data_IF_631749332514
#
_entry.id   IF_631749332514
#
_cell.length_a   1.000
_cell.length_b   1.000
_cell.length_c   1.000
_cell.angle_alpha   90.00
_cell.angle_beta   90.00
_cell.angle_gamma   90.00
#
_symmetry.space_group_name_H-M   'P 1'
#
loop_
_entity.id
_entity.type
_entity.pdbx_description
1 polymer ?
#
# COMPACT_ATOMS: atom_id res chain seq x y z
N UNK A 1 12.24 11.24 18.94
CA UNK A 1 13.86 11.06 19.72
C UNK A 1 14.40 12.13 20.19
N UNK A 2 15.34 11.72 21.10
CA UNK A 2 16.24 12.86 21.69
C UNK A 2 17.11 12.84 20.80
N UNK A 3 18.20 14.43 20.40
CA UNK A 3 19.38 14.27 19.41
C UNK A 3 20.46 13.25 20.02
N UNK A 4 20.29 12.87 21.53
CA UNK A 4 21.40 11.99 21.43
C UNK A 4 20.81 9.82 20.83
N UNK A 5 19.57 10.07 20.63
CA UNK A 5 19.57 9.07 20.40
C UNK A 5 19.19 8.44 18.88
N UNK A 6 18.92 9.80 18.23
CA UNK A 6 19.42 9.88 16.82
C UNK A 6 21.14 9.57 16.33
N UNK A 7 21.98 9.91 17.14
CA UNK A 7 23.12 9.78 16.89
C UNK A 7 24.19 8.31 16.93
N UNK A 8 23.17 7.51 17.67
CA UNK A 8 23.34 5.94 17.22
C UNK A 8 22.91 5.17 16.43
N UNK A 9 21.80 5.90 15.64
CA UNK A 9 20.99 5.37 14.48
C UNK A 9 22.28 5.41 12.85
N UNK A 10 22.13 4.40 12.24
CA UNK A 10 23.05 4.92 11.08
C UNK A 10 22.23 5.96 10.17
N UNK A 11 23.21 7.21 9.83
CA UNK A 11 22.53 8.34 9.16
C UNK A 11 20.96 8.09 8.19
N UNK A 12 21.29 6.56 7.44
CA UNK A 12 20.23 6.25 6.28
C UNK A 12 18.61 6.06 7.44
N UNK A 13 19.07 5.41 8.03
CA UNK A 13 17.82 5.54 9.16
C UNK A 13 17.09 7.09 9.62
N UNK A 14 18.06 7.85 9.89
CA UNK A 14 17.59 9.04 10.63
C UNK A 14 17.05 9.97 9.68
N UNK A 15 17.17 10.17 8.30
CA UNK A 15 16.66 10.55 7.35
C UNK A 15 15.61 10.31 6.93
N UNK A 16 15.40 8.49 7.00
CA UNK A 16 13.60 7.85 6.80
C UNK A 16 12.98 8.22 7.70
N UNK A 17 13.61 8.44 8.90
CA UNK A 17 12.29 8.49 10.03
C UNK A 17 12.24 10.24 10.25
N UNK A 18 13.17 10.90 9.40
CA UNK A 18 12.83 12.48 9.70
C UNK A 18 11.74 12.68 9.18
N UNK A 19 11.95 11.76 7.39
CA UNK A 19 11.03 11.73 6.38
C UNK A 19 9.64 11.96 6.67
N UNK A 20 9.46 10.26 7.53
CA UNK A 20 8.18 9.69 7.80
C UNK A 20 7.64 10.60 9.27
N UNK A 21 8.53 11.34 10.26
CA UNK A 21 8.14 11.83 11.02
C UNK A 21 6.92 13.41 10.54
N UNK A 22 7.97 13.67 9.62
CA UNK A 22 7.48 14.67 8.54
C UNK A 22 6.34 15.00 8.07
N UNK A 23 6.52 13.62 7.40
CA UNK A 23 4.96 13.21 6.54
C UNK A 23 3.61 13.24 7.19
N UNK A 24 3.98 12.18 7.90
CA UNK A 24 2.88 12.19 9.32
C UNK A 24 2.53 13.71 9.95
N UNK A 25 3.46 14.26 10.16
CA UNK A 25 3.05 16.11 10.75
C UNK A 25 2.56 16.53 9.84
N UNK A 26 2.69 16.91 8.46
CA UNK A 26 1.91 17.65 7.30
C UNK A 26 1.01 16.79 7.08
N UNK A 27 0.43 16.15 7.39
CA UNK A 27 -0.99 14.89 7.28
C UNK A 27 -2.00 15.43 8.29
N UNK A 28 -1.45 15.69 9.29
CA UNK A 28 -1.92 15.77 10.66
C UNK A 28 -2.51 17.23 10.84
N UNK A 29 -1.80 18.23 9.98
CA UNK A 29 -1.71 19.56 9.88
C UNK A 29 -3.00 19.83 8.55
N UNK A 30 -2.64 19.07 7.88
CA UNK A 30 -3.66 19.35 6.67
C UNK A 30 -5.01 19.23 7.15
N UNK A 31 -4.84 17.78 7.79
CA UNK A 31 -6.26 16.72 8.49
C UNK A 31 -6.37 17.97 9.36
N UNK A 32 -6.42 18.75 10.69
CA UNK A 32 -6.39 20.08 11.43
C UNK A 32 -6.98 20.95 10.68
N UNK A 33 -6.18 21.39 9.69
CA UNK A 33 -6.30 22.67 8.71
C UNK A 33 -7.62 22.50 7.83
N UNK A 34 -8.25 21.47 7.17
CA UNK A 34 -9.53 21.03 6.89
C UNK A 34 -10.51 21.18 8.01
N UNK A 35 -10.77 19.94 8.80
CA UNK A 35 -11.62 20.12 10.04
C UNK A 35 -11.63 21.02 11.05
N UNK A 36 -10.63 21.85 11.39
CA UNK A 36 -10.58 22.95 12.17
C UNK A 36 -10.38 22.30 13.53
N UNK A 37 -10.42 21.30 13.64
CA UNK A 37 -10.08 20.36 15.02
C UNK A 37 -9.37 18.90 14.59
N UNK A 38 -8.97 18.28 15.56
CA UNK A 38 -8.21 16.60 15.55
C UNK A 38 -8.83 15.85 15.32
N UNK A 39 -9.35 15.48 14.00
CA UNK A 39 -10.12 14.12 13.59
C UNK A 39 -9.45 13.03 14.50
N UNK A 40 -10.13 11.74 14.82
CA UNK A 40 -9.34 10.53 15.17
C UNK A 40 -8.99 10.07 14.03
N UNK A 41 -8.34 10.29 12.65
CA UNK A 41 -7.55 9.68 11.92
C UNK A 41 -6.32 10.68 12.58
N UNK A 42 -6.51 11.99 12.85
CA UNK A 42 -5.10 12.67 12.95
C UNK A 42 -4.34 12.14 14.74
N UNK A 43 -5.53 11.95 15.32
CA UNK A 43 -4.88 11.47 16.71
C UNK A 43 -4.65 10.31 16.95
N UNK A 44 -4.87 9.40 15.53
CA UNK A 44 -3.97 8.22 15.41
C UNK A 44 -2.88 8.45 14.90
N UNK A 45 -3.05 8.86 14.29
CA UNK A 45 -1.42 9.91 13.66
C UNK A 45 -0.28 10.50 14.65
N UNK A 46 -0.59 10.87 15.52
CA UNK A 46 -0.06 11.59 16.65
C UNK A 46 0.04 10.36 17.74
N UNK A 47 -0.85 9.68 18.17
CA UNK A 47 0.05 8.50 18.83
C UNK A 47 1.14 7.64 18.02
N UNK A 48 1.30 7.99 16.78
CA UNK A 48 1.88 7.25 15.68
C UNK A 48 3.49 7.49 16.07
N UNK A 49 3.33 8.92 16.10
CA UNK A 49 4.32 9.96 15.90
C UNK A 49 5.41 9.99 17.56
N UNK A 50 4.28 9.88 18.80
CA UNK A 50 4.33 9.56 20.02
C UNK A 50 4.91 8.28 20.34
N UNK A 51 4.28 6.82 19.22
CA UNK A 51 5.36 5.82 19.69
C UNK A 51 6.73 5.88 18.69
N UNK A 52 6.52 6.97 17.97
CA UNK A 52 8.09 6.62 16.89
C UNK A 52 9.09 7.70 18.06
N UNK A 53 8.17 8.39 19.05
CA UNK A 53 9.92 8.42 20.35
C UNK A 53 9.57 10.37 20.51
N UNK A 54 8.46 10.97 19.28
CA UNK A 54 8.17 12.59 19.69
C UNK A 54 7.18 12.88 21.13
N UNK A 55 7.82 13.96 21.84
CA UNK A 55 6.35 14.19 22.91
C UNK A 55 5.49 15.00 22.39
N UNK A 56 4.41 14.71 22.82
CA UNK A 56 3.36 15.49 22.60
C UNK A 56 3.43 16.87 22.86
N UNK A 57 4.21 17.45 23.63
CA UNK A 57 4.70 19.11 23.46
C UNK A 57 5.43 19.13 22.21
N UNK A 58 5.85 18.52 21.05
CA UNK A 58 6.94 18.99 20.14
C UNK A 58 5.86 19.03 18.99
N UNK A 59 4.94 17.38 19.21
CA UNK A 59 4.18 17.58 18.10
C UNK A 59 3.18 19.08 18.09
N UNK A 60 2.73 19.44 19.22
CA UNK A 60 1.79 20.13 19.63
C UNK A 60 2.44 21.66 19.25
N UNK A 61 3.60 22.10 19.66
CA UNK A 61 4.24 23.26 18.53
C UNK A 61 4.21 22.99 17.87
N UNK A 62 4.90 22.34 16.95
CA UNK A 62 4.90 22.01 15.49
C UNK A 62 3.44 22.28 14.60
N UNK A 63 2.79 21.80 14.97
CA UNK A 63 0.64 22.19 15.09
C UNK A 63 0.80 23.65 14.46
N UNK A 64 0.80 24.03 15.76
CA UNK A 64 0.75 25.67 16.28
C UNK A 64 1.96 26.45 15.28
N UNK A 65 2.77 26.31 15.64
CA UNK A 65 3.76 26.99 14.05
C UNK A 65 3.16 26.60 12.98
N UNK A 66 2.91 25.28 12.32
CA UNK A 66 2.22 25.01 11.30
C UNK A 66 0.99 25.98 10.51
N UNK A 67 0.50 25.90 11.52
CA UNK A 67 -1.02 26.81 11.40
C UNK A 67 -0.54 27.75 11.56
N UNK A 68 -0.03 28.58 12.23
CA UNK A 68 0.22 30.20 12.70
C UNK A 68 -0.81 30.53 13.80
N UNK A 69 -1.37 29.42 14.29
CA UNK A 69 -2.23 29.55 15.70
C UNK A 69 -2.00 30.16 16.75
N UNK A 70 -2.42 30.54 18.06
CA UNK A 70 -2.54 30.64 19.34
C UNK A 70 -2.53 29.73 20.26
N UNK A 71 -1.82 29.64 21.39
CA UNK A 71 -2.24 28.49 22.35
C UNK A 71 -3.43 28.10 23.09
N UNK A 72 -4.30 28.98 22.79
CA UNK A 72 -5.94 29.11 23.25
C UNK A 72 -5.86 27.93 22.01
N UNK A 73 -6.13 28.66 21.11
CA UNK A 73 -6.92 27.98 19.80
C UNK A 73 -6.09 26.54 19.59
N UNK A 74 -4.40 26.19 19.69
CA UNK A 74 -4.09 24.65 19.78
C UNK A 74 -5.11 23.49 20.99
N UNK A 75 -5.10 24.26 22.09
CA UNK A 75 -5.64 23.49 23.11
C UNK A 75 -7.07 23.48 23.03
N UNK A 76 -7.69 24.49 22.05
CA UNK A 76 -9.14 23.99 21.42
C UNK A 76 -9.60 22.77 20.30
N UNK A 77 -8.17 23.39 19.52
CA UNK A 77 -8.46 22.07 18.45
C UNK A 77 -8.12 20.54 19.18
N UNK A 78 -6.85 20.43 20.12
CA UNK A 78 -7.02 18.58 20.85
C UNK A 78 -7.93 18.94 22.24
N UNK A 79 -9.00 19.46 21.94
CA UNK A 79 -10.13 19.43 23.01
C UNK A 79 -10.89 18.47 22.88
N UNK A 80 -11.44 17.46 23.87
CA UNK A 80 -12.81 16.38 23.78
C UNK A 80 -13.64 17.38 23.28
N UNK A 81 -13.98 18.42 24.03
CA UNK A 81 -14.90 19.42 24.04
C UNK A 81 -15.34 19.40 22.32
N UNK A 82 -14.44 19.97 21.53
CA UNK A 82 -14.62 20.66 20.47
C UNK A 82 -14.78 19.29 19.44
N UNK A 83 -14.19 18.15 20.22
CA UNK A 83 -14.43 17.04 19.06
C UNK A 83 -15.91 16.72 19.39
N UNK A 84 -16.43 16.36 20.80
CA UNK A 84 -17.49 16.20 20.68
C UNK A 84 -18.47 16.43 20.23
N UNK A 85 -18.70 18.13 19.97
CA UNK A 85 -19.06 19.26 19.55
C UNK A 85 -19.61 18.79 17.98
N UNK A 86 -18.22 18.28 17.32
CA UNK A 86 -18.54 18.49 16.25
C UNK A 86 -18.81 16.62 15.31
N UNK A 87 -18.66 15.70 16.45
CA UNK A 87 -18.55 14.39 16.23
C UNK A 87 -19.84 13.83 16.78
N UNK A 88 -20.68 14.56 17.41
CA UNK A 88 -21.45 13.89 18.04
C UNK A 88 -21.57 12.59 19.01
N UNK A 89 -20.31 12.06 19.39
CA UNK A 89 -19.70 10.96 20.32
C UNK A 89 -18.46 11.31 20.70
N UNK A 90 -18.00 10.77 21.55
CA UNK A 90 -17.13 10.69 23.03
C UNK A 90 -15.76 10.07 21.98
N UNK A 91 -14.55 10.59 21.71
CA UNK A 91 -13.45 10.02 21.64
C UNK A 91 -13.35 8.93 21.88
N UNK A 92 -13.20 7.54 20.95
CA UNK A 92 -12.84 6.38 21.33
C UNK A 92 -10.71 6.17 21.56
N UNK A 93 -10.69 7.03 21.48
CA UNK A 93 -9.36 6.89 21.47
C UNK A 93 -9.24 7.99 22.44
N UNK A 94 -8.60 8.36 23.54
CA UNK A 94 -7.84 9.02 24.90
C UNK A 94 -6.76 9.04 24.91
N UNK A 95 -6.61 10.44 24.33
CA UNK A 95 -5.12 10.89 24.35
C UNK A 95 -4.45 10.52 26.11
N UNK A 96 -4.93 9.82 27.17
CA UNK A 96 -4.44 10.17 28.27
C UNK A 96 -3.52 8.70 28.42
N UNK A 97 -2.49 9.31 28.65
CA UNK A 97 -1.70 8.46 29.26
C UNK A 97 -0.24 7.67 28.54
N UNK A 98 -0.13 7.54 27.01
CA UNK A 98 0.99 7.49 26.08
C UNK A 98 2.24 8.36 26.73
N UNK A 99 3.06 7.56 27.32
CA UNK A 99 4.10 8.00 27.50
C UNK A 99 4.87 8.26 26.66
N UNK A 100 5.93 9.16 25.99
CA UNK A 100 7.15 8.74 25.43
C UNK A 100 7.54 7.56 25.76
N UNK A 101 7.89 6.68 24.70
CA UNK A 101 8.93 5.59 25.25
C UNK A 101 10.17 5.87 24.75
N UNK A 102 10.96 5.75 25.86
CA UNK A 102 12.56 6.11 25.75
C UNK A 102 12.63 5.23 24.54
N UNK A 103 13.74 5.20 23.45
CA UNK A 103 14.14 4.79 22.65
C UNK A 103 14.59 2.96 22.68
N UNK A 104 15.13 3.14 24.37
CA UNK A 104 15.90 1.74 24.49
C UNK A 104 14.69 0.61 25.38
N UNK A 105 13.78 1.40 25.59
CA UNK A 105 12.10 0.78 25.90
C UNK A 105 11.55 0.02 24.64
N UNK A 106 11.97 1.01 23.36
CA UNK A 106 11.08 1.00 21.86
C UNK A 106 10.94 -0.17 21.84
N UNK A 107 10.46 -1.93 21.94
CA UNK A 107 11.02 -2.91 21.32
C UNK A 107 10.13 -2.69 19.78
N UNK A 108 8.92 -2.61 20.09
CA UNK A 108 8.52 -2.47 18.65
C UNK A 108 8.85 -1.51 17.63
N UNK A 109 9.81 -0.34 18.17
CA UNK A 109 10.52 0.49 17.05
C UNK A 109 11.83 -0.08 16.91
N UNK A 110 12.88 -0.25 18.07
CA UNK A 110 13.87 -1.55 17.65
C UNK A 110 13.73 -2.57 16.51
N UNK A 111 12.25 -3.72 16.86
CA UNK A 111 12.05 -4.47 15.77
C UNK A 111 12.48 -4.21 14.25
N UNK A 112 11.27 -2.82 14.62
CA UNK A 112 11.05 -2.36 13.29
C UNK A 112 12.24 -1.99 12.61
N UNK A 113 13.38 -1.41 13.29
CA UNK A 113 15.02 -0.88 12.88
C UNK A 113 15.61 -2.09 12.59
N UNK A 114 15.83 -3.19 13.20
CA UNK A 114 16.42 -4.22 12.95
C UNK A 114 15.70 -4.93 11.49
N UNK A 115 14.25 -5.21 11.28
CA UNK A 115 14.05 -5.78 10.38
C UNK A 115 13.90 -4.88 9.13
N UNK A 116 13.99 -3.56 9.10
CA UNK A 116 14.77 -2.93 8.02
C UNK A 116 16.31 -3.18 7.88
N UNK A 117 17.03 -3.15 8.87
CA UNK A 117 18.70 -3.34 8.49
C UNK A 117 18.77 -4.23 8.25
N UNK A 118 18.04 -5.56 8.16
CA UNK A 118 18.03 -7.05 7.88
C UNK A 118 17.62 -7.07 6.81
N UNK A 119 16.43 -6.34 6.12
CA UNK A 119 16.02 -6.40 5.02
C UNK A 119 16.67 -5.45 3.95
N UNK A 120 17.88 -4.22 4.41
CA UNK A 120 18.55 -3.68 3.53
C UNK A 120 19.98 -4.28 3.16
N UNK A 121 20.29 -5.14 3.63
CA UNK A 121 21.48 -5.56 3.90
C UNK A 121 22.63 -4.02 4.63
N UNK A 122 22.12 -3.59 5.89
CA UNK A 122 22.28 -2.56 6.47
C UNK A 122 22.41 -1.04 6.01
N UNK A 123 21.97 -1.30 4.73
CA UNK A 123 22.13 -0.03 3.60
C UNK A 123 20.96 1.17 3.81
N UNK A 124 20.18 0.11 4.89
CA UNK A 124 18.24 1.50 4.81
C UNK A 124 18.15 1.97 3.63
N UNK A 125 18.26 1.40 2.66
CA UNK A 125 18.05 1.89 1.00
C UNK A 125 17.55 0.16 0.75
N UNK A 126 16.74 0.69 -0.89
CA UNK A 126 16.56 -0.58 -1.73
C UNK A 126 15.69 -1.45 -0.59
N UNK A 127 14.81 -0.56 0.47
CA UNK A 127 13.95 -1.25 1.37
C UNK A 127 12.78 -2.43 0.12
N UNK A 128 12.17 -2.18 -0.50
CA UNK A 128 11.31 -2.72 -1.45
C UNK A 128 11.74 -4.00 -2.26
N UNK A 129 13.38 -4.15 -2.04
CA UNK A 129 14.30 -5.08 -2.95
C UNK A 129 14.24 -4.58 -4.68
N UNK A 130 13.95 -3.43 -4.82
CA UNK A 130 13.65 -3.37 -6.22
C UNK A 130 14.79 -2.65 -7.16
N UNK A 131 15.14 -4.07 -8.16
CA UNK A 131 16.72 -3.44 -8.99
C UNK A 131 16.53 -1.99 -9.65
N UNK A 132 15.65 -1.21 -9.07
CA UNK A 132 15.76 0.23 -10.00
C UNK A 132 15.96 0.59 -11.78
N UNK A 133 16.48 1.57 -11.96
CA UNK A 133 16.89 1.35 -13.49
C UNK A 133 18.77 1.42 -13.33
N UNK A 134 18.52 0.43 -14.48
CA UNK A 134 20.65 0.04 -14.50
C UNK A 134 20.58 0.38 -16.14
N UNK A 135 21.73 0.82 -16.75
CA UNK A 135 21.38 1.19 -18.04
C UNK A 135 22.74 0.15 -18.11
N UNK A 136 22.71 -0.72 -19.51
CA UNK A 136 24.04 -0.84 -19.85
C UNK A 136 25.00 -0.46 -20.63
N UNK A 137 25.84 -0.04 -20.04
CA UNK A 137 27.28 0.39 -20.51
C UNK A 137 28.31 -0.32 -21.40
N UNK A 138 27.73 -1.44 -22.11
CA UNK A 138 28.24 -2.56 -22.56
C UNK A 138 28.21 -3.79 -22.08
N UNK A 139 28.77 -4.80 -23.13
CA UNK A 139 28.19 -6.35 -22.31
C UNK A 139 28.90 -6.61 -21.32
N UNK A 140 27.42 -6.37 -20.22
CA UNK A 140 27.60 -7.20 -19.05
C UNK A 140 28.23 -5.61 -17.73
N UNK A 141 28.37 -4.65 -18.36
CA UNK A 141 28.06 -3.65 -17.31
C UNK A 141 27.15 -2.41 -17.21
N UNK A 142 26.76 -2.48 -16.08
CA UNK A 142 25.06 -1.70 -15.41
C UNK A 142 25.53 -1.01 -14.58
N UNK A 143 25.14 0.70 -14.97
CA UNK A 143 25.16 1.83 -14.53
C UNK A 143 24.10 2.27 -13.69
N UNK A 144 24.09 2.97 -12.22
CA UNK A 144 23.06 3.46 -11.84
C UNK A 144 22.71 5.34 -12.68
N UNK A 145 21.22 5.50 -12.91
CA UNK A 145 21.08 6.87 -13.13
C UNK A 145 19.92 7.72 -12.12
N UNK A 146 20.39 8.80 -12.14
CA UNK A 146 20.04 9.68 -11.08
C UNK A 146 18.27 9.13 -10.67
N UNK A 147 17.31 8.90 -11.90
CA UNK A 147 15.98 8.32 -11.44
C UNK A 147 15.73 7.28 -10.60
N UNK A 148 16.62 6.41 -10.37
CA UNK A 148 16.74 5.53 -9.57
C UNK A 148 16.50 5.31 -8.23
N UNK A 149 17.19 6.65 -8.11
CA UNK A 149 17.50 7.42 -6.30
C UNK A 149 15.68 8.24 -6.30
N UNK A 150 15.38 8.56 -6.81
CA UNK A 150 13.85 9.37 -6.83
C UNK A 150 13.04 8.17 -6.68
N UNK A 151 13.13 6.79 -7.44
CA UNK A 151 11.95 6.19 -7.47
C UNK A 151 12.36 5.29 -6.15
N UNK A 152 13.52 4.80 -5.77
CA UNK A 152 13.55 3.99 -4.66
C UNK A 152 13.40 5.05 -3.66
N UNK A 153 13.90 5.86 -3.22
CA UNK A 153 13.06 6.61 -2.05
C UNK A 153 11.87 6.59 -1.98
N UNK A 154 11.02 7.33 -3.06
CA UNK A 154 9.42 7.31 -3.18
C UNK A 154 9.02 5.95 -2.51
N UNK A 155 9.64 4.69 -2.92
CA UNK A 155 9.04 3.50 -2.44
C UNK A 155 9.50 2.84 -0.77
N UNK A 156 10.71 3.52 -0.51
CA UNK A 156 11.07 3.16 0.78
C UNK A 156 10.16 3.96 1.53
N UNK A 157 10.13 5.39 1.16
CA UNK A 157 9.15 5.97 2.33
C UNK A 157 7.81 5.59 2.39
N UNK A 158 7.18 4.75 0.97
CA UNK A 158 5.93 4.08 0.96
C UNK A 158 5.98 3.00 2.27
N UNK A 159 6.76 1.96 1.88
CA UNK A 159 6.94 0.89 3.08
C UNK A 159 7.17 1.38 3.99
N UNK A 160 7.84 2.59 4.78
CA UNK A 160 8.33 3.13 5.97
C UNK A 160 6.81 3.28 6.80
N UNK A 161 5.99 4.16 5.41
CA UNK A 161 4.23 5.07 5.73
C UNK A 161 3.48 3.30 5.93
N UNK A 162 3.68 2.26 5.74
CA UNK A 162 2.88 1.19 5.75
C UNK A 162 3.32 0.30 6.89
N UNK A 163 4.71 0.22 7.22
CA UNK A 163 5.26 -0.71 8.23
C UNK A 163 5.09 -0.21 8.81
N UNK A 164 4.48 1.42 9.30
CA UNK A 164 4.79 2.25 10.45
C UNK A 164 3.44 1.88 11.03
N UNK A 165 2.47 1.57 10.48
CA UNK A 165 0.82 1.39 10.62
C UNK A 165 0.08 2.81 10.86
N UNK A 166 1.13 3.95 10.10
CA UNK A 166 0.57 5.28 10.02
C UNK A 166 -0.52 5.70 9.33
N UNK A 167 -0.61 5.19 8.46
CA UNK A 167 -1.37 5.08 7.30
C UNK A 167 -1.81 3.75 6.50
N UNK A 168 -2.98 4.19 6.19
CA UNK A 168 -3.55 2.71 4.94
C UNK A 168 -2.97 2.87 3.98
N UNK A 169 -3.31 1.51 3.22
CA UNK A 169 -2.49 1.32 1.66
C UNK A 169 -3.02 1.74 1.02
N UNK A 170 -4.60 2.18 0.93
CA UNK A 170 -4.35 3.03 -0.30
C UNK A 170 -4.20 4.68 -0.08
N UNK A 171 -4.06 4.88 0.98
CA UNK A 171 -3.69 6.68 1.13
C UNK A 171 -2.20 6.66 0.46
N UNK A 172 -1.09 5.35 1.13
CA UNK A 172 -0.15 5.48 1.10
C UNK A 172 0.39 5.51 -0.52
N UNK A 173 -0.36 4.55 -0.98
CA UNK A 173 0.18 4.15 -2.79
C UNK A 173 -0.81 5.25 -2.93
N UNK A 174 -1.93 5.98 -3.08
CA UNK A 174 -2.43 7.06 -4.15
C UNK A 174 -1.43 8.40 -4.16
N UNK A 175 -0.47 8.31 -3.09
CA UNK A 175 0.38 9.69 -2.46
C UNK A 175 1.18 9.26 -3.64
N UNK A 176 2.51 7.65 -3.12
CA UNK A 176 3.56 7.36 -4.25
C UNK A 176 3.02 7.29 -5.60
N UNK A 177 1.93 7.03 -6.10
CA UNK A 177 1.99 6.84 -7.19
C UNK A 177 1.43 8.41 -8.16
N UNK A 178 0.82 9.53 -7.55
CA UNK A 178 0.68 10.53 -8.02
C UNK A 178 2.12 11.92 -8.12
N UNK A 179 3.26 11.12 -6.77
CA UNK A 179 4.34 11.96 -6.69
C UNK A 179 5.07 11.27 -8.24
N UNK A 180 5.05 9.89 -8.47
CA UNK A 180 6.08 9.49 -9.18
C UNK A 180 5.49 10.06 -10.77
N UNK A 181 4.17 10.41 -10.97
CA UNK A 181 3.16 10.65 -12.13
C UNK A 181 4.00 11.76 -12.11
N UNK A 182 3.20 12.87 -10.86
CA UNK A 182 3.96 14.36 -11.63
C UNK A 182 5.37 14.57 -11.88
N UNK A 183 5.91 13.66 -11.35
CA UNK A 183 7.67 13.57 -12.42
C UNK A 183 7.79 13.48 -13.63
N UNK A 184 6.92 13.06 -14.28
CA UNK A 184 6.84 12.51 -15.37
C UNK A 184 6.74 11.56 -15.94
N UNK A 185 7.65 10.11 -14.30
CA UNK A 185 7.61 9.13 -14.99
C UNK A 185 5.99 8.26 -15.17
N UNK A 186 6.45 7.64 -16.32
CA UNK A 186 5.12 7.12 -17.06
C UNK A 186 5.23 5.50 -16.57
N UNK A 187 6.46 4.68 -17.30
CA UNK A 187 6.61 3.75 -17.61
C UNK A 187 8.05 3.34 -16.92
N UNK A 188 7.65 1.72 -16.34
CA UNK A 188 9.37 0.88 -15.53
C UNK A 188 9.55 -0.14 -16.69
N UNK A 189 10.77 -0.10 -17.45
CA UNK A 189 11.07 -1.04 -17.90
C UNK A 189 12.24 -1.73 -16.73
N UNK A 190 12.11 -3.13 -17.04
CA UNK A 190 12.71 -4.00 -16.57
C UNK A 190 13.80 -5.03 -18.02
N UNK A 191 14.57 -5.27 -17.21
CA UNK A 191 15.96 -6.21 -17.91
C UNK A 191 15.31 -7.06 -18.57
N UNK A 192 13.96 -7.92 -17.99
CA UNK A 192 13.31 -8.65 -18.78
C UNK A 192 13.01 -8.72 -20.28
N UNK A 193 12.88 -6.90 -20.77
CA UNK A 193 11.85 -6.69 -21.70
C UNK A 193 11.08 -6.34 -21.37
N UNK A 194 10.45 -6.91 -19.96
CA UNK A 194 8.89 -6.13 -19.92
C UNK A 194 9.01 -4.77 -19.48
N UNK A 195 7.94 -3.96 -19.15
CA UNK A 195 7.27 -2.74 -19.82
C UNK A 195 6.23 -2.39 -18.42
N UNK A 196 6.52 -2.12 -17.95
CA UNK A 196 4.85 -1.80 -16.55
C UNK A 196 4.89 -0.26 -16.44
N UNK A 197 3.47 0.34 -16.29
CA UNK A 197 3.08 1.31 -16.08
C UNK A 197 3.52 1.37 -14.42
N UNK A 198 4.26 2.95 -14.23
CA UNK A 198 4.25 3.25 -13.05
C UNK A 198 3.08 2.71 -11.88
N UNK A 199 1.91 3.12 -11.87
CA UNK A 199 0.72 2.81 -10.92
C UNK A 199 0.96 1.35 -10.57
N UNK A 200 1.37 0.15 -11.46
CA UNK A 200 1.65 -0.97 -11.16
C UNK A 200 2.47 -1.49 -10.84
N UNK A 201 3.75 -1.02 -11.12
CA UNK A 201 5.54 -1.07 -10.89
C UNK A 201 5.50 -0.73 -9.42
N UNK A 202 4.65 0.32 -9.08
CA UNK A 202 4.75 0.69 -7.19
C UNK A 202 4.02 0.07 -6.74
N UNK A 203 2.55 -0.31 -7.18
CA UNK A 203 2.05 -1.20 -6.29
C UNK A 203 2.52 -2.51 -5.56
N UNK A 204 3.33 -3.32 -6.75
CA UNK A 204 4.26 -4.52 -6.71
C UNK A 204 5.08 -4.01 -5.51
N UNK A 205 5.65 -3.35 -5.83
CA UNK A 205 7.71 -3.39 -5.05
C UNK A 205 6.98 -2.91 -3.79
N UNK A 206 5.73 -1.48 -3.85
CA UNK A 206 5.11 -1.25 -1.68
C UNK A 206 4.79 -2.75 -1.67
N UNK A 207 4.01 -3.24 -2.09
CA UNK A 207 3.06 -4.51 -1.20
C UNK A 207 4.36 -5.74 -1.23
N UNK A 208 5.31 -6.04 -2.18
CA UNK A 208 6.12 -7.10 -1.99
C UNK A 208 7.43 -6.34 -1.04
N UNK A 209 7.45 -5.05 -1.04
CA UNK A 209 8.75 -5.07 0.09
C UNK A 209 8.27 -4.87 1.55
N UNK A 210 6.85 -4.18 2.01
CA UNK A 210 5.86 -3.76 3.34
C UNK A 210 5.97 -5.52 3.66
N UNK A 211 5.06 -7.05 2.75
CA UNK A 211 5.50 -7.82 3.08
C UNK A 211 6.41 -8.86 3.83
N UNK A 212 7.56 -8.68 3.00
CA UNK A 212 9.09 -8.74 3.49
C UNK A 212 9.39 -8.52 4.61
N UNK A 213 9.00 -6.99 4.90
CA UNK A 213 9.39 -6.26 6.90
C UNK A 213 8.63 -6.77 7.74
N UNK A 214 7.07 -7.50 7.35
CA UNK A 214 6.23 -7.96 8.06
C UNK A 214 6.87 -9.71 8.53
N UNK A 215 7.62 -9.89 7.25
CA UNK A 215 8.30 -11.56 7.24
C UNK A 215 9.49 -10.95 8.73
N UNK A 216 10.36 -10.16 8.38
CA UNK A 216 11.06 -10.27 9.44
C UNK A 216 10.97 -9.55 10.39
N UNK A 217 9.70 -9.00 10.84
CA UNK A 217 9.15 -8.49 12.11
C UNK A 217 8.37 -9.84 13.11
N UNK A 218 7.58 -11.21 12.22
CA UNK A 218 7.47 -12.27 12.19
C UNK A 218 8.42 -13.55 12.76
N UNK A 219 9.34 -13.25 12.47
CA UNK A 219 10.72 -13.59 12.81
C UNK A 219 11.25 -13.67 13.72
N UNK A 220 11.66 -11.88 13.99
CA UNK A 220 12.01 -11.53 15.00
C UNK A 220 11.30 -12.22 16.50
N UNK A 221 9.78 -11.90 16.27
CA UNK A 221 9.25 -12.51 17.43
C UNK A 221 8.85 -13.79 17.45
N UNK A 222 9.27 -14.63 16.26
CA UNK A 222 9.23 -15.69 16.46
C UNK A 222 10.38 -16.63 17.97
N UNK A 223 11.67 -15.66 17.11
CA UNK A 223 13.16 -15.98 18.53
C UNK A 223 12.63 -15.05 19.69
N UNK A 224 12.14 -14.20 19.83
CA UNK A 224 11.50 -13.73 20.80
C UNK A 224 10.75 -14.97 22.02
N UNK A 225 10.02 -15.24 20.84
CA UNK A 225 9.17 -16.46 21.51
C UNK A 225 9.49 -18.15 21.66
N UNK A 226 10.78 -18.03 20.86
CA UNK A 226 11.36 -19.54 21.53
C UNK A 226 10.91 -20.48 20.29
N UNK A 227 9.95 -20.15 19.39
CA UNK A 227 9.28 -20.97 18.26
C UNK A 227 10.02 -20.86 17.07
N UNK A 228 9.81 -21.40 16.07
CA UNK A 228 10.71 -22.26 14.30
C UNK A 228 9.42 -22.25 14.01
N UNK A 229 8.05 -22.76 14.43
CA UNK A 229 6.86 -22.38 13.56
C UNK A 229 6.48 -21.36 13.45
N UNK A 230 5.30 -21.10 11.97
CA UNK A 230 4.50 -20.56 11.54
C UNK A 230 3.59 -20.48 10.74
N UNK A 231 2.47 -19.93 11.03
CA UNK A 231 1.33 -19.97 10.45
C UNK A 231 1.11 -19.28 8.95
N UNK A 232 0.97 -19.58 8.05
CA UNK A 232 0.63 -19.25 6.84
C UNK A 232 -0.89 -18.52 6.52
N UNK A 233 -1.09 -17.24 6.40
CA UNK A 233 -2.01 -16.67 6.10
C UNK A 233 -3.18 -17.49 5.14
N UNK A 234 -4.73 -17.40 5.31
CA UNK A 234 -5.38 -17.89 4.26
C UNK A 234 -5.88 -16.25 3.35
N UNK A 235 -5.94 -16.17 2.24
CA UNK A 235 -7.26 -14.93 1.26
C UNK A 235 -7.61 -15.55 0.66
N UNK A 236 -8.92 -15.09 -0.38
CA UNK A 236 -9.56 -15.31 -1.68
C UNK A 236 -8.58 -15.48 -2.63
N UNK A 237 -9.18 -15.93 -3.13
CA UNK A 237 -8.27 -15.74 -4.81
C UNK A 237 -6.38 -15.72 -4.92
N UNK A 238 -6.02 -17.31 -3.89
CA UNK A 238 -4.62 -17.01 -3.95
C UNK A 238 -4.25 -17.72 -5.33
N UNK A 239 -3.28 -17.73 -5.68
CA UNK A 239 -2.91 -18.61 -7.27
C UNK A 239 -2.84 -19.56 -6.42
N UNK A 240 -3.03 -20.87 -7.97
CA UNK A 240 -3.05 -22.30 -7.55
C UNK A 240 -2.15 -22.71 -6.69
N UNK A 241 -0.60 -22.62 -7.22
CA UNK A 241 0.36 -22.95 -6.23
C UNK A 241 0.79 -21.74 -5.01
N UNK A 242 -0.07 -21.39 -4.65
CA UNK A 242 -0.32 -21.08 -3.07
C UNK A 242 -1.06 -21.07 -2.64
N UNK A 243 -2.18 -21.70 -2.75
CA UNK A 243 -3.30 -22.73 -2.04
C UNK A 243 -2.73 -23.72 -0.93
N UNK A 244 -1.87 -23.85 -1.69
CA UNK A 244 -1.26 -25.20 -0.72
C UNK A 244 -0.60 -24.87 -0.03
N UNK A 245 -0.26 -23.45 0.15
CA UNK A 245 0.02 -23.22 1.54
C UNK A 245 -1.02 -22.29 2.99
N UNK A 246 -2.33 -22.14 2.18
CA UNK A 246 -2.78 -21.44 3.02
C UNK A 246 -3.30 -21.87 4.67
N UNK A 247 -3.19 -21.40 5.30
CA UNK A 247 -3.55 -22.13 6.60
C UNK A 247 -2.62 -23.18 6.95
N UNK A 248 -1.69 -23.82 6.72
CA UNK A 248 -0.79 -24.48 7.13
C UNK A 248 -0.05 -24.01 8.03
N UNK A 249 0.74 -24.51 8.93
CA UNK A 249 2.03 -24.68 9.97
C UNK A 249 3.12 -25.10 8.82
N UNK A 250 4.33 -24.18 8.96
CA UNK A 250 5.92 -24.45 8.56
C UNK A 250 6.81 -24.16 9.53
N UNK A 251 7.56 -25.14 9.32
CA UNK A 251 9.21 -24.34 9.76
C UNK A 251 9.94 -23.23 9.17
N UNK A 252 10.48 -22.80 9.64
CA UNK A 252 11.31 -21.40 8.73
C UNK A 252 11.62 -22.09 7.93
N UNK A 253 12.45 -23.13 8.27
CA UNK A 253 13.11 -23.98 7.19
C UNK A 253 12.28 -24.85 5.62
N UNK A 254 10.87 -24.65 6.76
CA UNK A 254 10.02 -25.27 5.46
C UNK A 254 9.40 -23.85 4.57
N UNK A 255 9.29 -22.95 5.05
CA UNK A 255 8.67 -21.80 4.10
C UNK A 255 9.89 -21.24 3.29
N UNK A 256 11.18 -21.60 3.35
CA UNK A 256 12.11 -21.37 2.51
C UNK A 256 11.68 -22.68 1.38
N UNK A 257 12.24 -23.96 1.89
CA UNK A 257 11.97 -24.77 1.14
C UNK A 257 10.52 -25.51 -0.15
N UNK A 258 9.92 -25.11 1.01
CA UNK A 258 8.29 -25.76 0.68
C UNK A 258 7.55 -24.11 -0.33
N UNK A 259 7.35 -23.17 0.75
CA UNK A 259 7.09 -22.24 0.51
C UNK A 259 7.65 -21.13 -0.91
N UNK A 260 9.03 -21.59 -1.09
CA UNK A 260 9.84 -20.66 -1.60
C UNK A 260 10.17 -19.26 -1.07
N UNK A 261 10.35 -18.82 0.34
CA UNK A 261 10.75 -17.91 0.70
C UNK A 261 11.91 -17.34 0.27
N UNK A 262 12.10 -16.12 0.09
CA UNK A 262 13.22 -15.74 -0.82
C UNK A 262 12.79 -15.56 -1.99
N UNK A 263 12.26 -16.32 -2.75
CA UNK A 263 11.82 -16.28 -4.33
C UNK A 263 11.00 -15.27 -4.71
N UNK A 264 11.10 -14.86 -6.11
CA UNK A 264 10.41 -13.99 -6.80
C UNK A 264 9.07 -14.75 -7.09
N UNK A 265 9.01 -15.79 -7.42
CA UNK A 265 7.72 -16.71 -6.75
C UNK A 265 7.08 -17.05 -5.68
N UNK A 266 7.86 -16.99 -4.40
CA UNK A 266 8.19 -17.97 -3.35
C UNK A 266 6.73 -17.03 -2.32
N UNK A 267 6.72 -17.19 -1.35
CA UNK A 267 5.98 -16.73 0.02
C UNK A 267 6.61 -15.45 0.26
N UNK A 268 6.11 -14.04 0.00
CA UNK A 268 6.51 -12.84 0.04
C UNK A 268 7.17 -12.31 -1.07
N UNK A 269 6.82 -12.94 -2.18
CA UNK A 269 7.50 -13.09 -3.38
C UNK A 269 6.44 -11.78 -4.00
N UNK A 270 6.76 -11.77 -5.57
CA UNK A 270 5.84 -10.82 -6.23
C UNK A 270 4.41 -10.99 -6.77
N UNK A 271 3.44 -10.08 -6.03
CA UNK A 271 2.04 -10.16 -5.80
C UNK A 271 2.09 -11.54 -4.87
N UNK A 272 2.70 -11.58 -4.18
CA UNK A 272 2.31 -12.23 -3.01
C UNK A 272 1.33 -11.64 -2.31
N UNK A 273 0.32 -12.17 -1.93
CA UNK A 273 -0.86 -11.33 -0.33
C UNK A 273 -0.68 -12.04 0.90
N UNK A 274 0.00 -13.17 0.81
CA UNK A 274 0.25 -13.97 2.08
C UNK A 274 1.07 -13.33 3.36
N UNK A 275 0.90 -13.48 4.52
CA UNK A 275 1.94 -13.34 5.48
C UNK A 275 1.84 -14.86 5.84
N UNK A 276 2.53 -14.36 7.26
CA UNK A 276 3.43 -15.82 8.40
C UNK A 276 3.14 -15.01 9.75
N UNK A 277 2.78 -15.81 10.78
CA UNK A 277 2.86 -14.98 11.71
C UNK A 277 3.45 -16.73 12.94
N UNK A 278 4.02 -15.79 13.86
CA UNK A 278 4.71 -17.07 14.41
C UNK A 278 3.76 -18.00 15.11
N UNK A 279 3.65 -19.40 15.42
CA UNK A 279 3.04 -20.13 15.84
C UNK A 279 3.73 -21.24 17.00
N UNK A 280 3.35 -21.14 18.23
CA UNK A 280 3.80 -21.82 19.36
C UNK A 280 2.90 -23.23 19.56
N UNK A 281 3.70 -24.39 19.00
CA UNK A 281 3.16 -25.66 19.40
C UNK A 281 2.73 -26.32 20.83
N UNK A 282 1.46 -26.62 20.37
CA UNK A 282 1.12 -26.65 21.97
C UNK A 282 0.11 -25.58 22.77
N UNK A 283 0.38 -24.45 22.40
CA UNK A 283 0.13 -23.52 22.93
C UNK A 283 -0.94 -22.54 22.03
N UNK A 284 -0.75 -22.49 21.12
CA UNK A 284 -1.49 -21.64 19.99
C UNK A 284 -2.60 -22.76 18.79
N UNK A 285 -3.67 -22.27 18.92
CA UNK A 285 -5.15 -22.83 17.83
C UNK A 285 -4.70 -22.30 16.64
N UNK A 286 -4.18 -23.43 15.67
CA UNK A 286 -4.39 -23.21 14.16
C UNK A 286 -6.10 -22.39 13.88
N UNK A 287 -5.54 -21.25 12.85
CA UNK A 287 -6.48 -20.24 12.57
C UNK A 287 -7.53 -21.00 11.86
N UNK A 288 -7.57 -22.05 11.15
CA UNK A 288 -8.09 -22.56 10.24
C UNK A 288 -8.21 -23.98 10.57
N UNK A 289 -8.82 -25.10 10.68
CA UNK A 289 -9.34 -26.08 10.63
C UNK A 289 -9.02 -26.72 9.03
N UNK A 290 -8.65 -28.21 9.28
CA UNK A 290 -8.06 -28.65 7.77
C UNK A 290 -9.61 -28.68 6.67
N UNK A 291 -10.71 -29.09 7.70
CA UNK A 291 -12.20 -28.74 7.26
C UNK A 291 -12.50 -28.19 6.08
N UNK A 292 -12.47 -26.41 6.99
CA UNK A 292 -12.44 -25.19 6.60
C UNK A 292 -11.65 -24.97 5.66
N UNK A 293 -10.67 -25.34 5.57
CA UNK A 293 -9.45 -24.76 4.33
C UNK A 293 -9.75 -25.62 3.08
N UNK A 294 -10.97 -26.77 3.33
CA UNK A 294 -10.76 -27.87 2.12
C UNK A 294 -11.95 -27.64 1.31
N UNK A 295 -12.83 -26.63 2.41
CA UNK A 295 -14.20 -25.91 1.93
C UNK A 295 -13.73 -24.99 1.21
N UNK A 296 -12.90 -23.84 1.98
CA UNK A 296 -12.86 -22.79 1.33
C UNK A 296 -11.92 -22.90 -0.16
N UNK A 297 -11.27 -23.91 -0.23
CA UNK A 297 -10.24 -24.00 -1.64
C UNK A 297 -11.50 -24.86 -2.81
N UNK A 298 -12.33 -25.84 -2.22
CA UNK A 298 -13.18 -26.23 -2.87
C UNK A 298 -14.29 -25.22 -3.41
N UNK A 299 -14.86 -24.24 -2.77
CA UNK A 299 -15.19 -23.70 -3.32
C UNK A 299 -14.67 -21.91 -3.89
N UNK A 300 -13.32 -22.00 -3.85
CA UNK A 300 -12.72 -20.81 -4.88
C UNK A 300 -12.29 -21.56 -5.96
N UNK A 301 -12.10 -22.82 -6.08
CA UNK A 301 -11.56 -23.83 -7.16
C UNK A 301 -12.74 -24.13 -8.14
N UNK A 302 -14.45 -24.01 -7.89
CA UNK A 302 -15.87 -24.04 -8.56
C UNK A 302 -15.35 -23.21 -9.16
N UNK A 303 -15.67 -23.49 -10.68
CA UNK A 303 -15.96 -22.52 -11.55
C UNK A 303 -17.62 -22.07 -12.02
N UNK A 304 -17.18 -20.63 -12.47
CA UNK A 304 -18.75 -20.01 -12.23
C UNK A 304 -18.36 -19.28 -13.92
N UNK A 305 -19.38 -19.83 -14.29
CA UNK A 305 -20.16 -19.63 -15.64
C UNK A 305 -20.16 -17.95 -15.89
N UNK A 306 -19.36 -17.06 -17.02
CA UNK A 306 -19.59 -15.80 -17.22
C UNK A 306 -19.83 -15.97 -19.29
N UNK A 307 -21.04 -15.88 -19.58
CA UNK A 307 -21.15 -16.13 -21.29
C UNK A 307 -21.06 -17.11 -21.69
N UNK A 308 -20.42 -18.72 -21.35
CA UNK A 308 -20.06 -19.88 -21.79
C UNK A 308 -18.52 -20.01 -21.66
N UNK A 309 -18.10 -18.78 -20.56
CA UNK A 309 -16.82 -19.17 -19.97
C UNK A 309 -16.43 -19.17 -18.27
N UNK A 310 -15.97 -20.16 -18.32
CA UNK A 310 -15.17 -20.98 -16.71
C UNK A 310 -14.80 -20.17 -15.71
N UNK A 311 -14.96 -19.69 -14.75
CA UNK A 311 -13.71 -18.75 -13.93
C UNK A 311 -13.88 -19.54 -12.73
N UNK A 312 -12.33 -20.06 -12.24
CA UNK A 312 -12.32 -19.87 -10.72
C UNK A 312 -12.11 -19.26 -9.95
N UNK A 313 -12.51 -18.73 -8.93
CA UNK A 313 -11.97 -17.08 -8.11
C UNK A 313 -10.57 -16.70 -8.57
N UNK A 314 -9.34 -17.41 -8.82
CA UNK A 314 -8.23 -16.77 -9.23
C UNK A 314 -8.36 -16.28 -10.82
N UNK A 315 -8.73 -17.42 -11.65
CA UNK A 315 -8.64 -16.58 -12.81
C UNK A 315 -9.92 -15.51 -13.24
N UNK A 316 -11.06 -15.55 -12.56
CA UNK A 316 -12.21 -14.37 -12.15
C UNK A 316 -11.50 -13.11 -11.94
N UNK A 317 -10.26 -12.96 -10.82
CA UNK A 317 -9.41 -12.03 -10.27
C UNK A 317 -8.32 -11.00 -11.60
N UNK A 318 -8.07 -12.59 -12.44
CA UNK A 318 -6.68 -12.40 -13.11
C UNK A 318 -8.34 -11.76 -14.29
N UNK A 319 -8.91 -12.01 -14.81
CA UNK A 319 -10.08 -11.27 -15.84
C UNK A 319 -9.90 -9.83 -15.67
N UNK A 320 -10.56 -9.87 -14.33
CA UNK A 320 -11.15 -8.59 -13.74
C UNK A 320 -9.86 -7.76 -13.66
N UNK A 321 -8.42 -7.64 -13.36
CA UNK A 321 -7.20 -7.00 -13.49
C UNK A 321 -6.92 -6.74 -14.81
N UNK A 322 -7.45 -7.36 -15.86
CA UNK A 322 -7.09 -7.40 -17.54
C UNK A 322 -8.39 -5.89 -17.64
N UNK A 323 -9.42 -6.09 -17.19
CA UNK A 323 -10.22 -5.34 -17.52
C UNK A 323 -9.86 -3.84 -17.19
N UNK A 324 -9.69 -3.95 -15.50
CA UNK A 324 -8.91 -2.90 -15.26
C UNK A 324 -7.60 -2.22 -16.38
N UNK A 325 -6.93 -2.96 -16.77
CA UNK A 325 -5.98 -2.42 -17.30
C UNK A 325 -6.24 -1.86 -18.29
N UNK A 326 -7.19 -2.23 -19.24
CA UNK A 326 -8.15 -2.10 -20.47
C UNK A 326 -8.51 -0.62 -20.49
N UNK A 327 -9.45 -0.36 -19.05
CA UNK A 327 -10.03 0.52 -18.83
C UNK A 327 -9.04 2.07 -18.42
N UNK A 328 -7.58 1.56 -17.51
CA UNK A 328 -6.80 2.80 -17.81
C UNK A 328 -6.36 3.10 -19.01
N UNK A 329 -6.11 1.86 -19.81
CA UNK A 329 -5.91 2.48 -21.36
C UNK A 329 -6.23 3.57 -21.93
N UNK A 330 -7.68 3.09 -21.87
CA UNK A 330 -8.39 3.88 -22.35
C UNK A 330 -8.70 5.36 -21.88
N UNK A 331 -8.89 5.87 -20.32
CA UNK A 331 -8.84 6.92 -19.59
C UNK A 331 -7.58 7.65 -20.14
N UNK A 332 -6.17 7.28 -20.37
CA UNK A 332 -5.17 7.53 -20.91
C UNK A 332 -5.27 7.87 -22.50
N UNK A 333 -5.30 7.05 -23.46
CA UNK A 333 -5.91 7.56 -24.88
C UNK A 333 -6.83 8.90 -24.70
N UNK A 334 -7.67 9.05 -24.27
CA UNK A 334 -8.78 9.97 -23.41
C UNK A 334 -7.90 11.32 -23.73
N UNK A 335 -7.27 10.92 -22.24
CA UNK A 335 -6.67 12.33 -21.74
C UNK A 335 -5.46 12.78 -22.90
N UNK A 336 -4.59 11.66 -22.92
CA UNK A 336 -3.65 12.55 -24.44
C UNK A 336 -4.40 13.11 -25.73
N UNK A 337 -5.94 12.43 -26.20
CA UNK A 337 -6.28 13.03 -27.34
C UNK A 337 -7.25 14.37 -26.77
N UNK A 338 -7.60 15.19 -25.17
CA UNK A 338 -7.76 16.39 -25.17
C UNK A 338 -6.47 17.11 -24.90
N UNK A 339 -5.98 16.98 -24.01
CA UNK A 339 -4.30 17.64 -24.54
C UNK A 339 -3.84 17.94 -25.98
N UNK A 340 -3.86 17.12 -26.61
CA UNK A 340 -3.50 17.10 -28.24
C UNK A 340 -4.71 17.87 -29.08
N UNK A 341 -5.84 18.19 -28.30
CA UNK A 341 -6.57 18.79 -29.06
C UNK A 341 -6.62 20.20 -28.61
N UNK A 342 -5.71 20.69 -27.48
CA UNK A 342 -5.51 22.55 -27.58
C UNK A 342 -4.47 23.52 -28.46
N UNK A 343 -5.55 23.71 -29.23
CA UNK A 343 -4.93 24.69 -30.24
C UNK A 343 -4.81 24.11 -31.80
N UNK A 344 -5.83 23.09 -31.84
CA UNK A 344 -5.95 22.36 -33.10
C UNK A 344 -7.46 22.72 -33.61
N UNK A 345 -7.78 23.30 -34.57
CA UNK A 345 -9.21 23.73 -35.21
C UNK A 345 -9.32 22.88 -36.60
N UNK A 346 -10.70 23.37 -36.90
CA UNK A 346 -11.25 23.10 -38.33
C UNK A 346 -11.03 21.25 -38.24
N UNK A 347 -11.07 20.83 -39.15
CA UNK A 347 -11.49 19.53 -39.99
C UNK A 347 -10.95 18.79 -38.79
N UNK A 348 -9.25 18.74 -38.58
CA UNK A 348 -8.85 17.73 -37.80
C UNK A 348 -9.23 18.02 -36.19
N UNK A 349 -9.64 19.03 -35.45
CA UNK A 349 -10.29 18.88 -34.25
C UNK A 349 -11.29 18.37 -34.40
N UNK A 350 -12.40 17.92 -35.36
CA UNK A 350 -13.66 17.62 -35.61
C UNK A 350 -13.46 15.62 -35.19
N UNK A 351 -12.09 15.46 -36.36
CA UNK A 351 -11.56 14.23 -36.39
C UNK A 351 -11.54 14.12 -35.21
N UNK A 352 -10.27 14.71 -33.84
CA UNK A 352 -10.07 14.46 -32.80
C UNK A 352 -10.99 14.06 -31.75
N UNK A 353 -12.26 14.87 -31.89
CA UNK A 353 -13.21 14.92 -31.19
C UNK A 353 -14.24 13.75 -31.52
N UNK A 354 -14.10 13.31 -32.19
CA UNK A 354 -14.85 11.86 -32.86
C UNK A 354 -14.29 10.87 -32.72
N UNK A 355 -12.89 11.11 -32.32
CA UNK A 355 -12.05 9.98 -31.84
C UNK A 355 -12.25 9.88 -29.90
N UNK A 356 -12.29 10.82 -29.32
CA UNK A 356 -12.62 10.61 -28.27
C UNK A 356 -13.92 10.30 -27.88
N UNK A 357 -14.93 10.68 -28.21
CA UNK A 357 -16.67 10.54 -28.44
C UNK A 357 -16.41 8.68 -28.23
N UNK A 358 -15.93 8.51 -29.44
CA UNK A 358 -15.89 6.50 -30.05
C UNK A 358 -15.02 5.96 -28.30
N UNK A 359 -13.86 6.41 -28.22
CA UNK A 359 -12.89 5.90 -27.30
C UNK A 359 -13.82 6.30 -25.66
N UNK A 360 -14.33 7.23 -25.66
CA UNK A 360 -14.87 7.28 -24.14
C UNK A 360 -16.76 5.90 -24.26
N UNK A 361 -17.13 5.87 -25.48
CA UNK A 361 -17.50 4.94 -26.09
C UNK A 361 -17.66 3.74 -25.36
N UNK A 362 -16.58 3.43 -25.76
CA UNK A 362 -15.57 2.15 -25.52
C UNK A 362 -15.27 1.80 -24.26
N UNK A 363 -14.82 2.65 -23.41
CA UNK A 363 -14.45 3.08 -22.35
C UNK A 363 -15.55 2.48 -21.02
N UNK A 364 -16.90 3.35 -21.27
CA UNK A 364 -18.09 3.04 -20.31
C UNK A 364 -18.50 1.34 -20.94
N UNK A 365 -18.27 1.17 -21.80
CA UNK A 365 -18.84 -0.66 -22.29
C UNK A 365 -17.75 -1.11 -21.65
N UNK A 366 -16.61 -1.14 -21.30
CA UNK A 366 -15.71 -2.12 -20.80
C UNK A 366 -15.82 -1.59 -18.90
N UNK A 367 -16.22 -0.85 -18.84
CA UNK A 367 -16.73 -0.28 -17.10
C UNK A 367 -18.27 -1.30 -16.98
N UNK A 368 -18.93 -1.11 -17.64
CA UNK A 368 -20.12 -1.64 -17.38
C UNK A 368 -20.09 -3.21 -17.63
N UNK A 369 -19.20 -3.72 -18.80
CA UNK A 369 -18.58 -5.58 -18.06
C UNK A 369 -17.66 -5.56 -17.16
N UNK A 370 -16.95 -4.16 -16.66
CA UNK A 370 -15.98 -5.10 -15.47
C UNK A 370 -16.94 -5.03 -13.94
N UNK A 371 -17.91 -3.77 -13.93
CA UNK A 371 -19.00 -3.90 -13.05
C UNK A 371 -19.82 -5.66 -12.93
N UNK A 372 -20.57 -5.77 -14.52
CA UNK A 372 -21.63 -7.18 -14.34
C UNK A 372 -20.33 -8.23 -13.98
N UNK A 373 -19.28 -8.56 -14.52
CA UNK A 373 -18.25 -9.44 -14.65
C UNK A 373 -18.10 -9.59 -13.05
N UNK A 374 -17.50 -8.49 -11.90
CA UNK A 374 -17.00 -8.27 -10.52
C UNK A 374 -18.38 -9.06 -9.83
N UNK A 375 -20.31 -8.68 -10.42
CA UNK A 375 -21.12 -8.92 -9.41
C UNK A 375 -21.36 -10.70 -9.85
N UNK A 376 -21.24 -10.76 -10.98
CA UNK A 376 -21.58 -11.89 -11.57
C UNK A 376 -20.56 -13.27 -10.73
N UNK A 377 -19.33 -12.43 -10.53
CA UNK A 377 -18.07 -13.75 -10.04
C UNK A 377 -18.23 -13.59 -8.58
N UNK A 378 -19.21 -12.84 -7.72
CA UNK A 378 -19.09 -12.36 -6.36
C UNK A 378 -17.72 -11.57 -6.20
N UNK A 379 -17.11 -11.07 -6.86
CA UNK A 379 -16.13 -10.26 -6.43
C UNK A 379 -16.02 -8.39 -5.79
N UNK A 380 -15.00 -8.09 -4.65
CA UNK A 380 -14.89 -6.78 -4.58
C UNK A 380 -14.53 -5.83 -5.55
N UNK A 381 -15.07 -5.01 -5.89
CA UNK A 381 -14.20 -3.55 -7.22
C UNK A 381 -13.58 -3.06 -6.32
N UNK A 382 -12.18 -3.34 -6.97
CA UNK A 382 -11.10 -2.32 -7.21
C UNK A 382 -10.97 -0.75 -7.79
N UNK A 383 -12.21 0.16 -7.14
CA UNK A 383 -12.10 1.05 -8.07
C UNK A 383 -10.58 1.77 -7.88
N UNK A 384 -10.36 1.91 -7.25
CA UNK A 384 -8.63 2.48 -7.03
C UNK A 384 -7.62 2.22 -8.09
N UNK A 385 -7.56 0.54 -7.93
CA UNK A 385 -7.22 0.25 -9.23
C UNK A 385 -6.97 1.18 -10.99
N UNK A 386 -8.43 1.21 -11.08
CA UNK A 386 -8.76 2.38 -12.29
C UNK A 386 -8.49 3.64 -12.11
N UNK A 387 -8.66 4.41 -11.03
CA UNK A 387 -8.28 5.67 -10.86
C UNK A 387 -7.74 6.08 -10.42
N UNK A 388 -6.34 5.58 -9.94
CA UNK A 388 -5.09 5.95 -9.34
C UNK A 388 -3.79 6.59 -10.11
N UNK A 389 -4.37 6.97 -11.46
CA UNK A 389 -3.60 7.55 -12.61
C UNK A 389 -3.97 9.13 -12.55
N UNK A 390 -4.55 9.36 -11.79
CA UNK A 390 -3.98 10.92 -11.45
C UNK A 390 -4.86 11.82 -12.74
N UNK A 391 -5.29 10.84 -13.39
CA UNK A 391 -6.28 11.74 -15.09
C UNK A 391 -7.50 12.10 -14.02
N UNK A 392 -7.33 13.28 -15.00
CA UNK A 392 -8.72 14.08 -14.97
C UNK A 392 -9.81 13.68 -16.02
N UNK A 393 -10.29 12.29 -16.15
CA UNK A 393 -11.46 11.63 -17.34
C UNK A 393 -12.33 11.66 -17.28
N UNK A 394 -13.04 12.59 -17.55
CA UNK A 394 -15.10 12.73 -17.54
C UNK A 394 -15.24 11.36 -18.35
N UNK A 395 -15.44 10.69 -17.51
CA UNK A 395 -16.52 9.27 -18.07
C UNK A 395 -18.12 9.27 -17.60
N UNK A 396 -18.82 9.11 -17.59
CA UNK A 396 -20.23 9.20 -17.20
C UNK A 396 -20.76 7.90 -16.71
N UNK A 397 -20.30 7.77 -15.10
CA UNK A 397 -20.39 6.35 -14.37
C UNK A 397 -21.81 5.96 -14.19
N UNK A 398 -22.43 4.80 -14.16
CA UNK A 398 -23.56 4.45 -13.51
C UNK A 398 -23.30 4.71 -12.50
N UNK A 399 -24.04 4.19 -11.33
CA UNK A 399 -24.28 4.68 -10.17
C UNK A 399 -23.92 3.22 -9.36
N UNK A 400 -22.17 3.16 -8.97
CA UNK A 400 -21.67 2.22 -8.37
C UNK A 400 -22.20 1.34 -6.76
N UNK A 401 -23.38 1.87 -6.82
CA UNK A 401 -24.06 2.10 -5.50
C UNK A 401 -24.49 1.20 -4.85
N UNK A 402 -24.66 0.06 -5.46
CA UNK A 402 -25.37 -1.40 -5.18
C UNK A 402 -24.74 -3.08 -5.01
N UNK A 403 -22.91 -2.91 -4.17
CA UNK A 403 -22.64 -3.73 -3.89
C UNK A 403 -21.95 -3.37 -2.37
N UNK A 404 -21.81 -2.48 -1.93
CA UNK A 404 -21.17 -2.46 -0.78
C UNK A 404 -22.01 -1.82 0.44
N UNK A 405 -23.26 -1.81 0.95
CA UNK A 405 -24.44 -2.41 1.38
C UNK A 405 -24.82 -3.29 2.25
N UNK A 406 -23.60 -4.83 2.07
CA UNK A 406 -24.40 -5.97 2.46
C UNK A 406 -23.18 -6.39 3.05
N UNK A 407 -22.15 -6.85 4.14
CA UNK A 407 -20.82 -7.41 4.69
C UNK A 407 -19.97 -6.32 5.38
N UNK A 408 -20.69 -5.74 6.39
CA UNK A 408 -19.75 -5.30 7.45
C UNK A 408 -20.08 -6.46 8.58
#
# INVERSE_FOLDING_TARGET
>A
MTQGELEKLPGGIVRAMNRLETRIMEDVVRRIRINQFSTASADWQINRLMQLGLSQKEIRKWVQQALEISEKEINRIFSDETYTEYMKHSRAYEMRGVKQIPFDENQRLQQLIEAVRIQTNETFRDMSGSLGFVKEEGPGRLKNVELTQFYQETLDDAVMDLSSGAFDYNTVLNRTINDMTRSGLRWIDYKTGHHNRVPVAARRAVLTGWRQVQGEISEQTARDLGTDSFEVTMHAGARPTHQEWEGKIYTKEQLISVCGLGEVTGLHGANCYHDYYPFIPGVDIPTYTEEQLNEIHERENTPKDYYGKQYTTYEALQRQRQLETRIRKYREDIHLLNEGMEGVSGEEAEKIQNTITLKKAKCKGLMQQYVDFSDKMDLPMQKERIYQDGLKVNIPERNFSKVAAARS
#
